data_IF_557863494448
#
_entry.id   IF_557863494448
#
_cell.length_a   1.000
_cell.length_b   1.000
_cell.length_c   1.000
_cell.angle_alpha   90.00
_cell.angle_beta   90.00
_cell.angle_gamma   90.00
#
_symmetry.space_group_name_H-M   'P 1'
#
loop_
_entity.id
_entity.type
_entity.pdbx_description
1 polymer ?
#
# COMPACT_ATOMS: atom_id res chain seq x y z
N UNK A 1 59.28 -20.47 45.85
CA UNK A 1 59.38 -21.70 44.80
C UNK A 1 58.02 -21.82 43.69
N UNK A 2 57.18 -20.87 43.72
CA UNK A 2 57.31 -20.46 41.87
C UNK A 2 57.31 -21.44 41.04
N UNK A 3 56.18 -21.33 40.17
CA UNK A 3 55.59 -21.59 38.77
C UNK A 3 54.77 -22.93 38.43
N UNK A 4 53.99 -22.20 38.12
CA UNK A 4 52.86 -23.05 37.10
C UNK A 4 52.06 -24.19 38.15
N UNK A 5 50.53 -23.25 37.87
CA UNK A 5 49.18 -24.50 37.09
C UNK A 5 48.28 -23.42 37.54
N UNK A 6 48.00 -22.47 36.67
CA UNK A 6 47.01 -21.24 36.97
C UNK A 6 46.79 -21.19 35.34
N UNK A 7 46.53 -21.52 34.55
CA UNK A 7 46.01 -21.91 33.19
C UNK A 7 45.19 -22.84 32.90
N UNK A 8 43.80 -22.52 32.04
CA UNK A 8 42.49 -22.79 31.95
C UNK A 8 41.86 -22.49 33.30
N UNK A 9 40.70 -21.20 32.56
CA UNK A 9 39.46 -20.75 33.19
C UNK A 9 39.85 -18.91 33.10
N UNK A 10 39.96 -18.52 31.66
CA UNK A 10 39.95 -17.47 31.22
C UNK A 10 39.39 -17.74 29.84
N UNK A 11 38.06 -18.03 29.42
CA UNK A 11 37.57 -18.28 28.51
C UNK A 11 36.47 -17.25 28.14
N UNK A 12 37.04 -15.73 27.68
CA UNK A 12 35.79 -15.01 26.83
C UNK A 12 34.98 -15.03 26.71
N UNK A 13 33.86 -13.87 27.32
CA UNK A 13 32.62 -13.74 26.91
C UNK A 13 32.71 -12.48 26.12
N UNK A 14 33.00 -13.25 24.67
CA UNK A 14 33.04 -12.60 23.73
C UNK A 14 31.32 -12.26 23.63
N UNK A 15 31.56 -10.76 23.70
CA UNK A 15 29.80 -9.83 23.13
C UNK A 15 29.47 -10.51 22.11
N UNK A 16 28.26 -11.17 22.47
CA UNK A 16 27.28 -11.21 21.30
C UNK A 16 27.15 -10.34 21.01
N UNK A 17 27.02 -10.15 19.22
CA UNK A 17 26.07 -8.39 18.73
C UNK A 17 25.03 -9.30 18.87
N UNK A 18 23.89 -8.19 19.53
CA UNK A 18 22.61 -8.20 19.55
C UNK A 18 21.68 -8.19 18.23
N UNK A 19 21.70 -9.80 18.08
CA UNK A 19 20.60 -9.28 16.80
C UNK A 19 19.04 -9.56 16.57
N UNK A 20 19.21 -7.90 16.51
CA UNK A 20 18.14 -7.31 16.15
C UNK A 20 17.15 -8.25 15.48
N UNK A 21 15.81 -8.90 14.82
CA UNK A 21 15.29 -9.00 13.52
C UNK A 21 16.24 -8.79 12.45
N UNK A 22 16.33 -9.94 11.67
CA UNK A 22 16.99 -9.57 10.63
C UNK A 22 16.24 -9.22 9.79
N UNK A 23 16.26 -7.56 9.12
CA UNK A 23 15.34 -7.21 8.55
C UNK A 23 15.83 -8.05 7.17
N UNK A 24 14.62 -8.61 6.15
CA UNK A 24 15.29 -9.06 5.12
C UNK A 24 15.06 -8.10 4.28
N UNK A 25 16.61 -7.70 3.92
CA UNK A 25 16.42 -6.35 2.76
C UNK A 25 16.69 -6.79 1.95
N UNK A 26 15.90 -7.17 1.03
CA UNK A 26 15.36 -6.96 -0.62
C UNK A 26 16.82 -6.34 -1.05
N UNK A 27 17.95 -7.13 -1.72
CA UNK A 27 19.10 -6.14 -2.33
C UNK A 27 18.95 -4.90 -3.68
N UNK A 28 19.36 -4.07 -3.09
CA UNK A 28 19.16 -2.91 -3.82
C UNK A 28 19.03 -3.18 -5.42
N UNK A 29 20.47 -3.74 -5.66
CA UNK A 29 20.52 -4.14 -6.94
C UNK A 29 19.50 -5.14 -8.18
N UNK A 30 18.98 -5.97 -6.78
CA UNK A 30 17.99 -6.81 -7.53
C UNK A 30 16.79 -5.93 -8.27
N UNK A 31 16.05 -5.03 -7.68
CA UNK A 31 15.08 -4.00 -7.49
C UNK A 31 15.86 -3.31 -8.69
N UNK A 32 16.80 -2.64 -8.81
CA UNK A 32 17.34 -1.79 -10.09
C UNK A 32 17.28 -2.57 -11.05
N UNK A 33 18.12 -4.25 -10.99
CA UNK A 33 18.16 -4.84 -12.28
C UNK A 33 17.20 -5.41 -12.75
N UNK A 34 15.62 -5.88 -12.03
CA UNK A 34 14.05 -5.83 -12.51
C UNK A 34 13.95 -4.34 -13.15
N UNK A 35 13.56 -2.99 -11.99
CA UNK A 35 13.55 -1.99 -12.85
C UNK A 35 13.90 -1.56 -14.17
N UNK A 36 15.25 -2.01 -14.54
CA UNK A 36 15.90 -1.89 -16.09
C UNK A 36 15.26 -2.76 -17.10
N UNK A 37 14.74 -4.13 -16.71
CA UNK A 37 14.21 -4.98 -17.95
C UNK A 37 12.65 -4.89 -17.65
N UNK A 38 12.11 -3.70 -17.12
CA UNK A 38 11.12 -3.11 -17.28
C UNK A 38 11.01 -1.63 -17.64
N UNK A 39 11.80 -0.95 -17.98
CA UNK A 39 11.99 0.50 -18.29
C UNK A 39 12.00 1.18 -17.59
N UNK A 40 12.23 1.25 -16.11
CA UNK A 40 11.56 1.91 -15.13
C UNK A 40 12.83 2.38 -14.41
N UNK A 41 13.09 3.71 -14.70
CA UNK A 41 14.04 4.75 -13.39
C UNK A 41 13.88 4.20 -11.92
N UNK A 42 15.20 3.68 -11.90
CA UNK A 42 15.55 3.55 -10.15
C UNK A 42 16.22 4.47 -9.40
N UNK A 43 15.48 4.95 -8.43
CA UNK A 43 16.82 5.40 -7.45
C UNK A 43 16.81 5.23 -5.90
N UNK A 44 17.99 4.89 -5.26
CA UNK A 44 18.10 4.13 -4.00
C UNK A 44 19.34 4.88 -3.56
N UNK A 45 18.86 4.78 -1.55
CA UNK A 45 19.47 5.60 -0.98
C UNK A 45 18.66 4.30 0.92
N UNK A 46 19.60 3.29 1.06
CA UNK A 46 19.96 3.16 2.16
C UNK A 46 18.64 1.72 2.52
N UNK A 47 17.29 1.62 2.60
CA UNK A 47 16.60 1.09 2.75
C UNK A 47 16.14 1.63 1.98
N UNK A 48 15.66 2.95 1.65
CA UNK A 48 14.85 3.70 0.87
C UNK A 48 14.79 3.48 -1.05
N UNK A 49 13.97 3.32 -1.58
CA UNK A 49 13.94 3.29 -2.74
C UNK A 49 13.16 4.20 -3.69
N UNK A 50 13.07 4.60 -4.71
CA UNK A 50 12.03 4.98 -5.94
C UNK A 50 12.12 4.12 -7.42
N UNK A 51 10.84 3.93 -7.69
CA UNK A 51 10.69 3.84 -9.27
C UNK A 51 10.28 4.60 -10.06
N UNK A 52 10.07 4.85 -11.24
CA UNK A 52 9.46 6.00 -11.96
C UNK A 52 9.17 5.13 -13.26
N UNK A 53 7.92 5.45 -13.82
CA UNK A 53 7.90 4.64 -14.87
C UNK A 53 6.72 5.74 -15.66
N UNK A 54 5.84 4.59 -16.85
CA UNK A 54 4.85 6.01 -17.70
C UNK A 54 3.77 4.42 -17.64
N UNK A 55 2.34 5.10 -17.75
CA UNK A 55 1.41 4.19 -18.29
C UNK A 55 0.85 5.32 -19.26
N UNK A 56 0.51 4.63 -20.60
CA UNK A 56 0.80 5.66 -21.72
C UNK A 56 1.41 6.92 -21.86
N UNK A 57 0.84 8.73 -21.41
CA UNK A 57 1.88 9.51 -21.55
C UNK A 57 1.69 9.71 -20.32
N UNK A 58 1.43 8.93 -18.54
CA UNK A 58 1.28 9.68 -17.71
C UNK A 58 2.75 9.14 -16.69
N UNK A 59 3.48 9.75 -16.47
CA UNK A 59 4.33 9.40 -14.73
C UNK A 59 3.82 8.83 -14.05
N UNK A 60 4.39 8.02 -13.60
CA UNK A 60 3.78 7.19 -12.51
C UNK A 60 5.51 7.11 -11.71
N UNK A 61 5.00 6.93 -10.29
CA UNK A 61 6.21 6.92 -9.23
C UNK A 61 5.64 6.00 -7.95
N UNK A 62 6.66 5.08 -7.74
CA UNK A 62 6.54 4.20 -6.63
C UNK A 62 7.38 4.33 -5.78
N UNK A 63 7.18 4.41 -4.40
CA UNK A 63 8.73 4.51 -3.17
C UNK A 63 8.73 3.54 -2.23
N UNK A 64 9.28 3.34 -1.60
CA UNK A 64 9.34 2.23 -0.74
C UNK A 64 10.49 3.40 0.74
N UNK A 65 9.44 3.44 1.60
CA UNK A 65 9.91 4.38 2.70
C UNK A 65 9.57 4.38 4.15
N UNK A 66 9.87 4.81 5.18
CA UNK A 66 9.03 4.86 6.45
C UNK A 66 7.58 5.13 6.16
N UNK A 67 6.83 4.03 7.29
CA UNK A 67 5.45 4.77 7.46
C UNK A 67 4.97 6.21 7.37
N UNK A 68 3.85 6.58 6.19
CA UNK A 68 3.47 7.84 6.79
C UNK A 68 1.92 8.20 7.35
N UNK A 69 1.07 6.52 7.60
CA UNK A 69 0.28 6.49 7.97
C UNK A 69 0.32 5.86 9.67
N UNK A 70 -0.24 5.81 10.54
CA UNK A 70 -0.05 5.33 12.03
C UNK A 70 -1.00 3.69 11.76
N UNK A 71 -1.52 3.43 11.39
CA UNK A 71 -1.76 2.27 10.85
C UNK A 71 -0.69 1.06 10.06
N UNK A 72 -0.28 1.49 9.51
CA UNK A 72 1.44 1.38 8.97
C UNK A 72 2.33 0.98 10.03
N UNK A 73 2.98 -0.37 10.08
CA UNK A 73 3.55 -0.27 11.01
C UNK A 73 5.08 -0.67 10.39
N UNK A 74 5.19 -1.42 9.55
CA UNK A 74 6.55 -1.61 8.95
C UNK A 74 6.62 -0.81 7.73
N UNK A 75 7.98 -1.16 6.32
CA UNK A 75 7.65 0.32 5.61
C UNK A 75 6.84 0.14 4.44
N UNK A 76 6.99 1.34 3.98
CA UNK A 76 5.16 1.60 3.22
C UNK A 76 5.71 1.48 1.40
N UNK A 77 5.08 1.06 0.77
CA UNK A 77 4.86 1.16 -0.73
C UNK A 77 3.87 2.03 -1.06
N UNK A 78 4.39 3.60 -1.73
CA UNK A 78 3.44 4.11 -2.02
C UNK A 78 3.66 4.49 -3.51
N UNK A 79 2.70 4.39 -4.27
CA UNK A 79 2.25 4.86 -5.82
C UNK A 79 0.84 6.28 -5.60
N UNK A 80 1.95 6.29 -6.74
CA UNK A 80 1.76 8.08 -7.25
C UNK A 80 1.21 8.32 -8.59
N UNK A 81 0.83 8.88 -9.27
CA UNK A 81 0.24 9.25 -11.02
C UNK A 81 -0.63 10.02 -11.39
N UNK A 82 -0.28 10.97 -11.91
CA UNK A 82 -1.19 12.08 -12.25
C UNK A 82 -1.91 11.89 -13.44
N UNK A 83 -3.33 11.46 -13.48
CA UNK A 83 -3.91 10.80 -14.25
C UNK A 83 -4.32 11.47 -15.35
N UNK A 84 -4.91 12.86 -14.98
CA UNK A 84 -5.68 13.98 -15.82
C UNK A 84 -7.09 13.35 -15.94
N UNK A 85 -7.70 12.25 -15.06
CA UNK A 85 -9.10 12.20 -15.08
C UNK A 85 -10.07 13.29 -14.46
N UNK A 86 -11.25 13.24 -14.49
CA UNK A 86 -11.94 14.30 -13.84
C UNK A 86 -12.10 14.44 -12.18
N UNK A 87 -11.41 15.32 -11.79
CA UNK A 87 -11.58 15.82 -10.22
C UNK A 87 -12.01 15.28 -9.52
N UNK A 88 -13.59 15.18 -10.06
CA UNK A 88 -14.71 15.09 -8.88
C UNK A 88 -14.83 13.85 -8.85
N UNK A 89 -14.08 12.92 -9.43
CA UNK A 89 -14.35 11.28 -9.60
C UNK A 89 -13.07 11.00 -8.11
N UNK A 90 -14.01 10.26 -7.28
CA UNK A 90 -13.45 10.01 -5.91
C UNK A 90 -13.94 8.41 -5.75
N UNK A 91 -12.53 6.96 -6.22
CA UNK A 91 -13.26 6.10 -5.44
C UNK A 91 -12.16 5.76 -5.03
N UNK A 92 -12.03 4.60 -3.79
CA UNK A 92 -11.13 4.32 -2.75
C UNK A 92 -11.64 2.51 -2.60
N UNK A 93 -10.19 1.71 -2.49
CA UNK A 93 -10.62 0.49 -2.31
C UNK A 93 -9.25 0.10 -1.27
N UNK A 94 -10.04 -0.91 -0.14
CA UNK A 94 -9.20 -0.83 0.96
C UNK A 94 -9.69 -2.45 1.83
N UNK A 95 -8.58 -3.06 2.07
CA UNK A 95 -9.09 -4.05 2.84
C UNK A 95 -9.68 -4.05 3.74
N UNK A 96 -11.00 -4.95 4.39
CA UNK A 96 -11.78 -4.96 5.36
C UNK A 96 -11.22 -4.82 6.65
N UNK A 97 -10.42 -5.36 7.28
CA UNK A 97 -9.67 -5.31 8.27
C UNK A 97 -9.23 -3.75 8.90
N UNK A 98 -8.67 -3.49 7.70
CA UNK A 98 -8.32 -1.90 7.68
C UNK A 98 -9.43 -0.88 7.79
N UNK A 99 -10.46 -0.74 6.85
CA UNK A 99 -11.65 -0.48 6.80
C UNK A 99 -12.36 -0.06 8.65
N UNK A 100 -12.39 -1.67 8.56
CA UNK A 100 -12.44 -1.67 10.11
C UNK A 100 -12.38 -1.18 11.30
N UNK A 101 -11.13 -1.11 11.26
CA UNK A 101 -10.21 -0.52 12.16
C UNK A 101 -9.94 0.81 12.59
N UNK A 102 -10.34 1.39 11.40
CA UNK A 102 -10.53 2.68 10.95
C UNK A 102 -11.66 3.49 11.79
N UNK A 103 -12.77 2.99 11.08
CA UNK A 103 -14.64 2.81 11.46
C UNK A 103 -14.21 2.77 13.24
N UNK A 104 -14.01 1.82 13.40
CA UNK A 104 -13.51 1.87 14.95
C UNK A 104 -12.96 2.58 16.03
N UNK A 105 -11.97 3.58 15.27
CA UNK A 105 -11.00 4.35 15.75
C UNK A 105 -11.40 5.68 15.71
N UNK A 106 -12.21 5.94 13.99
CA UNK A 106 -13.41 7.35 14.05
C UNK A 106 -14.48 7.21 15.15
N UNK A 107 -15.23 5.97 15.50
CA UNK A 107 -15.86 6.20 16.83
C UNK A 107 -15.79 6.44 18.23
N UNK A 108 -14.71 5.98 18.53
CA UNK A 108 -13.64 5.87 19.66
C UNK A 108 -13.42 7.75 19.76
N UNK A 109 -12.94 8.29 18.79
CA UNK A 109 -12.65 9.67 18.82
C UNK A 109 -14.09 10.05 19.29
N UNK A 110 -14.85 9.92 18.64
CA UNK A 110 -16.24 11.02 18.70
C UNK A 110 -16.90 10.56 20.24
N UNK A 111 -16.77 9.02 20.10
CA UNK A 111 -17.18 8.82 21.62
C UNK A 111 -16.72 9.49 23.01
N UNK A 112 -15.52 9.89 22.51
CA UNK A 112 -14.44 10.39 23.79
C UNK A 112 -14.53 11.85 23.83
N UNK A 113 -14.91 12.20 22.35
CA UNK A 113 -15.19 13.85 22.40
C UNK A 113 -16.67 13.86 22.27
N UNK A 114 -17.40 13.79 23.68
CA UNK A 114 -18.77 14.85 24.15
C UNK A 114 -19.22 16.43 23.79
N UNK A 115 -18.59 17.04 22.31
CA UNK A 115 -17.96 17.70 22.51
C UNK A 115 -18.72 17.96 20.41
N UNK A 116 -19.68 18.17 20.15
CA UNK A 116 -20.69 17.84 18.83
C UNK A 116 -20.11 18.86 17.96
N UNK A 117 -19.00 18.82 17.34
CA UNK A 117 -18.19 19.44 16.10
C UNK A 117 -17.30 18.48 15.83
N UNK A 118 -17.52 17.85 13.99
CA UNK A 118 -16.41 17.30 12.99
C UNK A 118 -15.32 17.71 13.94
N UNK A 119 -14.28 16.90 14.38
CA UNK A 119 -12.96 17.30 15.07
C UNK A 119 -11.71 17.81 13.35
N UNK A 120 -11.75 18.80 13.05
CA UNK A 120 -11.00 19.04 11.93
C UNK A 120 -9.79 18.56 12.09
N UNK A 121 -9.43 17.67 13.25
CA UNK A 121 -8.34 16.47 13.44
C UNK A 121 -8.24 15.34 12.82
N UNK A 122 -9.63 14.86 12.95
CA UNK A 122 -10.08 13.05 11.39
C UNK A 122 -8.68 13.02 10.84
N UNK A 123 -7.97 12.17 11.03
CA UNK A 123 -7.10 11.52 9.80
C UNK A 123 -8.22 11.61 8.80
N UNK A 124 -7.71 12.01 7.35
CA UNK A 124 -7.93 11.87 6.14
C UNK A 124 -8.37 10.50 6.00
N UNK A 125 -7.86 9.62 6.52
CA UNK A 125 -8.74 7.95 5.83
C UNK A 125 -10.52 7.93 6.74
N UNK A 126 -10.59 8.84 7.75
CA UNK A 126 -11.72 8.60 8.71
C UNK A 126 -12.59 9.63 8.05
N UNK A 127 -12.48 10.35 7.55
CA UNK A 127 -12.95 11.40 6.99
C UNK A 127 -13.73 11.17 5.42
N UNK A 128 -13.10 10.31 4.72
CA UNK A 128 -13.33 9.73 3.65
C UNK A 128 -14.49 8.74 3.96
N UNK A 129 -14.13 7.56 4.95
CA UNK A 129 -15.14 6.79 5.51
C UNK A 129 -16.38 7.23 5.88
N UNK A 130 -16.56 8.60 6.24
CA UNK A 130 -17.89 9.35 6.77
C UNK A 130 -18.51 9.74 5.65
N UNK A 131 -17.48 9.89 4.34
CA UNK A 131 -18.32 11.08 3.08
C UNK A 131 -18.53 9.92 1.83
N UNK A 132 -18.18 8.56 1.92
CA UNK A 132 -18.33 7.63 0.81
C UNK A 132 -19.03 6.61 1.20
N UNK A 133 -19.96 6.23 0.43
CA UNK A 133 -20.96 4.74 0.82
C UNK A 133 -19.81 3.77 -0.22
N UNK A 134 -20.10 2.45 1.08
CA UNK A 134 -19.57 1.20 0.68
C UNK A 134 -20.87 0.76 -0.69
N UNK A 135 -19.53 0.39 -1.94
CA UNK A 135 -21.04 0.02 -3.37
C UNK A 135 -20.65 -1.40 -3.76
N UNK A 136 -21.16 -2.10 -4.41
CA UNK A 136 -21.29 -3.29 -4.73
C UNK A 136 -21.98 -3.83 -6.20
N UNK A 137 -21.38 -4.85 -6.64
CA UNK A 137 -21.75 -5.15 -8.11
C UNK A 137 -21.22 -6.60 -8.54
N UNK A 138 -21.85 -7.02 -9.58
CA UNK A 138 -22.26 -8.33 -9.71
C UNK A 138 -20.53 -9.04 -10.41
N UNK A 139 -19.73 -8.20 -11.41
CA UNK A 139 -19.08 -8.41 -12.03
C UNK A 139 -17.98 -8.83 -11.49
N UNK A 140 -17.66 -8.64 -10.13
CA UNK A 140 -16.45 -8.80 -9.23
C UNK A 140 -16.87 -10.17 -8.66
N UNK A 141 -15.70 -11.06 -8.01
CA UNK A 141 -16.50 -12.70 -7.33
C UNK A 141 -16.79 -12.16 -6.20
N UNK A 142 -17.25 -13.01 -5.59
CA UNK A 142 -17.73 -13.02 -3.60
C UNK A 142 -16.35 -12.66 -3.08
N UNK A 143 -15.06 -13.58 -2.93
CA UNK A 143 -13.82 -13.51 -2.66
C UNK A 143 -12.87 -12.00 -2.69
N UNK A 144 -13.31 -11.57 -3.88
CA UNK A 144 -13.12 -10.09 -4.02
C UNK A 144 -13.81 -8.78 -2.83
N UNK A 145 -14.84 -9.09 -2.83
CA UNK A 145 -15.87 -8.51 -1.53
C UNK A 145 -15.62 -9.06 -0.44
N UNK A 146 -15.25 -9.87 0.13
CA UNK A 146 -14.91 -10.79 1.46
C UNK A 146 -13.65 -10.18 2.04
N UNK A 147 -12.51 -9.74 0.84
CA UNK A 147 -11.24 -9.31 0.88
C UNK A 147 -11.04 -7.59 1.18
N UNK A 148 -12.27 -7.12 0.04
CA UNK A 148 -12.00 -5.83 -0.19
C UNK A 148 -13.27 -4.90 0.33
N UNK A 149 -13.24 -4.25 0.60
CA UNK A 149 -14.29 -2.74 0.37
C UNK A 149 -13.96 -1.68 -0.82
N UNK A 150 -15.15 -1.33 -1.05
CA UNK A 150 -15.21 -0.12 -2.14
C UNK A 150 -16.15 1.09 -1.65
N UNK A 151 -15.42 2.37 -1.69
CA UNK A 151 -16.14 3.43 -1.45
C UNK A 151 -16.22 4.44 -2.16
N UNK A 152 -17.40 5.27 -2.88
CA UNK A 152 -17.59 6.24 -3.71
C UNK A 152 -18.85 6.64 -3.09
N UNK A 153 -18.95 8.14 -4.00
CA UNK A 153 -20.11 8.84 -4.36
C UNK A 153 -21.19 8.20 -5.00
N UNK A 154 -20.17 7.89 -6.52
CA UNK A 154 -20.96 7.27 -7.54
C UNK A 154 -20.67 6.19 -8.01
N UNK A 155 -21.32 5.03 -7.95
CA UNK A 155 -21.40 3.78 -8.25
C UNK A 155 -20.84 3.33 -9.54
N UNK A 156 -20.98 3.89 -10.53
CA UNK A 156 -20.66 4.25 -11.75
C UNK A 156 -18.87 4.56 -11.88
N UNK A 157 -18.72 5.55 -11.35
CA UNK A 157 -16.94 5.38 -11.41
C UNK A 157 -16.54 4.38 -10.73
N UNK A 158 -16.69 3.54 -10.13
CA UNK A 158 -16.23 2.29 -9.24
C UNK A 158 -16.00 1.13 -10.41
N UNK A 159 -17.73 1.22 -10.95
CA UNK A 159 -17.76 -0.15 -11.91
C UNK A 159 -16.99 0.28 -13.05
N UNK A 160 -16.65 1.50 -13.27
CA UNK A 160 -15.84 1.89 -14.86
C UNK A 160 -14.31 1.54 -14.36
N UNK A 161 -14.09 2.06 -12.74
CA UNK A 161 -12.32 1.90 -12.99
C UNK A 161 -12.02 0.88 -12.08
N UNK A 162 -12.94 -0.24 -11.49
CA UNK A 162 -12.19 -1.36 -11.23
C UNK A 162 -12.76 -2.58 -11.96
N UNK A 163 -12.01 -2.91 -13.31
CA UNK A 163 -12.83 -3.81 -14.00
C UNK A 163 -12.07 -5.28 -13.81
N UNK A 164 -12.45 -6.11 -14.72
CA UNK A 164 -12.60 -7.74 -14.06
C UNK A 164 -10.80 -7.72 -13.94
N UNK A 165 -9.97 -7.57 -14.76
CA UNK A 165 -8.51 -7.07 -14.93
C UNK A 165 -7.76 -7.07 -13.53
N UNK A 166 -8.22 -5.68 -13.26
CA UNK A 166 -7.62 -4.77 -11.96
C UNK A 166 -8.24 -5.82 -10.62
N UNK A 167 -9.27 -6.12 -10.48
CA UNK A 167 -9.91 -7.05 -9.75
C UNK A 167 -9.10 -8.25 -9.65
N UNK A 168 -8.78 -8.80 -10.74
CA UNK A 168 -8.13 -10.49 -10.89
C UNK A 168 -6.71 -9.79 -10.05
N UNK A 169 -6.04 -8.81 -9.84
CA UNK A 169 -4.55 -8.43 -9.86
C UNK A 169 -5.10 -8.28 -8.08
N UNK A 170 -5.84 -7.73 -7.85
CA UNK A 170 -5.99 -7.82 -6.27
C UNK A 170 -6.41 -9.03 -5.57
N UNK A 171 -6.39 -9.86 -5.98
CA UNK A 171 -6.69 -11.41 -6.01
C UNK A 171 -5.55 -12.27 -6.11
N UNK A 172 -5.32 -11.73 -7.20
CA UNK A 172 -4.08 -13.06 -7.72
C UNK A 172 -2.04 -12.77 -6.96
N UNK A 173 -2.20 -12.30 -5.87
CA UNK A 173 -0.97 -12.29 -4.78
C UNK A 173 -0.40 -13.41 -4.66
N UNK A 174 1.02 -13.06 -4.97
CA UNK A 174 2.13 -14.55 -5.82
C UNK A 174 2.56 -15.08 -4.06
N UNK A 175 2.45 -16.31 -4.02
CA UNK A 175 3.23 -16.34 -2.24
C UNK A 175 4.68 -16.10 -1.96
N UNK A 176 4.93 -16.29 -1.01
CA UNK A 176 3.81 -15.43 -0.11
C UNK A 176 3.47 -14.52 0.13
N UNK A 177 1.91 -14.12 0.24
CA UNK A 177 0.82 -13.19 -0.56
C UNK A 177 0.48 -12.48 1.22
N UNK A 178 0.80 -11.42 1.12
CA UNK A 178 0.23 -10.31 2.16
C UNK A 178 -1.34 -10.88 2.74
N UNK A 179 -1.24 -10.92 4.06
CA UNK A 179 -2.37 -11.70 4.67
C UNK A 179 -3.61 -10.43 4.26
N UNK A 180 -4.77 -10.69 4.78
CA UNK A 180 -5.68 -9.87 4.35
C UNK A 180 -5.78 -8.60 5.98
N UNK A 181 -4.79 -9.16 6.79
CA UNK A 181 -4.18 -7.83 7.57
C UNK A 181 -3.77 -6.83 7.22
N UNK A 182 -2.80 -6.76 6.54
CA UNK A 182 -1.56 -6.10 6.16
C UNK A 182 -2.57 -4.89 5.42
N UNK A 183 -2.18 -3.35 5.39
CA UNK A 183 -3.09 -2.46 5.43
C UNK A 183 -2.67 -2.33 3.82
N UNK A 184 -3.40 -2.10 3.08
CA UNK A 184 -3.87 -2.15 1.88
C UNK A 184 -4.95 -0.96 1.18
N UNK A 185 -4.48 -0.20 0.60
CA UNK A 185 -5.34 1.01 0.07
C UNK A 185 -5.28 1.46 -1.56
N UNK A 186 -6.01 1.35 -2.84
CA UNK A 186 -6.39 2.08 -4.29
C UNK A 186 -6.69 2.89 -4.38
N UNK A 187 -6.45 4.24 -4.37
CA UNK A 187 -7.29 5.50 -4.21
C UNK A 187 -7.52 6.09 -5.61
N UNK A 188 -8.37 6.81 -6.36
CA UNK A 188 -8.69 7.53 -7.12
C UNK A 188 -9.11 8.93 -6.62
N UNK A 189 -8.30 10.28 -6.59
CA UNK A 189 -8.81 10.79 -5.63
C UNK A 189 -8.28 12.27 -6.39
N UNK A 190 -9.01 13.23 -7.12
CA UNK A 190 -8.63 14.48 -7.69
C UNK A 190 -7.82 14.32 -8.91
N UNK A 191 -8.36 13.99 -9.48
CA UNK A 191 -7.27 12.78 -10.96
C UNK A 191 -6.31 12.30 -11.08
N UNK A 192 -6.00 11.82 -9.88
CA UNK A 192 -4.76 11.06 -9.23
C UNK A 192 -4.90 9.70 -8.93
N UNK A 193 -4.42 8.86 -9.22
CA UNK A 193 -4.18 7.87 -8.60
C UNK A 193 -3.02 7.37 -7.44
N UNK A 194 -3.64 6.68 -6.34
CA UNK A 194 -2.83 6.73 -5.04
C UNK A 194 -2.85 4.85 -4.60
N UNK A 195 -1.64 4.75 -4.83
CA UNK A 195 -1.27 3.02 -4.04
C UNK A 195 -0.80 3.17 -2.28
N UNK A 196 -1.03 2.44 -1.48
CA UNK A 196 -0.60 3.27 -0.19
C UNK A 196 -0.43 1.35 0.73
N UNK A 197 0.34 0.99 0.79
CA UNK A 197 0.43 -0.89 1.36
C UNK A 197 1.52 -0.81 2.19
N UNK A 198 1.42 -1.78 3.46
CA UNK A 198 2.03 -1.81 4.29
C UNK A 198 2.89 -2.78 3.45
N UNK A 199 4.68 -3.08 3.47
CA UNK A 199 5.00 -3.90 2.50
C UNK A 199 5.60 -5.23 3.38
N UNK A 200 4.67 -6.15 3.52
CA UNK A 200 4.98 -6.93 4.23
C UNK A 200 4.36 -8.00 3.37
N UNK A 201 4.56 -9.47 2.48
CA UNK A 201 6.62 -9.90 2.94
C UNK A 201 7.38 -8.54 2.04
N UNK A 202 8.28 -8.81 2.62
CA UNK A 202 9.27 -7.12 2.02
C UNK A 202 10.30 -7.93 1.03
N UNK A 203 9.73 -8.93 -0.18
CA UNK A 203 10.02 -9.26 -1.24
C UNK A 203 9.81 -9.26 -2.48
N UNK A 204 10.61 -9.30 -3.63
CA UNK A 204 10.64 -8.92 -4.83
C UNK A 204 9.20 -9.00 -5.64
N UNK A 205 8.18 -10.50 -4.96
CA UNK A 205 7.04 -10.94 -5.70
C UNK A 205 5.96 -9.78 -5.10
N UNK A 206 6.36 -9.24 -4.22
CA UNK A 206 5.19 -8.25 -3.41
C UNK A 206 5.35 -7.15 -3.97
N UNK A 207 6.80 -6.10 -4.45
CA UNK A 207 6.83 -5.52 -5.34
C UNK A 207 6.87 -5.16 -6.63
N UNK A 208 7.05 -6.32 -7.47
CA UNK A 208 6.33 -6.55 -9.20
C UNK A 208 5.10 -6.68 -9.09
N UNK A 209 4.75 -7.18 -7.75
CA UNK A 209 2.62 -7.62 -8.06
C UNK A 209 2.31 -6.27 -7.94
N UNK A 210 2.96 -5.43 -6.59
CA UNK A 210 1.94 -4.24 -6.23
C UNK A 210 2.13 -2.85 -7.44
N UNK A 211 3.47 -3.23 -8.26
CA UNK A 211 3.61 -2.37 -9.32
C UNK A 211 2.23 -2.80 -10.35
N UNK A 212 2.04 -4.06 -11.03
CA UNK A 212 1.37 -4.40 -11.87
C UNK A 212 -0.18 -3.91 -11.14
N UNK A 213 -0.56 -3.80 -9.66
CA UNK A 213 -2.00 -3.45 -9.47
C UNK A 213 -1.99 -1.88 -9.64
N UNK A 214 -0.54 -1.18 -9.73
CA UNK A 214 -0.61 0.33 -9.70
C UNK A 214 -0.88 0.49 -11.03
N UNK A 215 -0.12 0.10 -11.66
CA UNK A 215 0.22 0.53 -13.32
C UNK A 215 -1.41 -0.07 -14.17
N UNK A 216 -1.55 -0.94 -13.88
CA UNK A 216 -3.02 -1.79 -14.58
C UNK A 216 -3.96 -0.82 -13.92
N UNK A 217 -4.32 -0.24 -12.41
CA UNK A 217 -5.14 0.69 -12.15
C UNK A 217 -5.24 2.43 -12.82
N UNK A 218 -3.98 2.48 -13.13
CA UNK A 218 -4.10 3.90 -13.84
C UNK A 218 -4.49 3.86 -14.67
N UNK A 219 -4.09 2.76 -15.96
CA UNK A 219 -4.48 2.11 -17.31
C UNK A 219 -6.32 1.76 -17.22
N UNK A 220 -6.84 0.98 -16.64
CA UNK A 220 -8.10 1.00 -16.24
C UNK A 220 -8.80 2.26 -15.95
N UNK A 221 -8.44 3.22 -14.67
CA UNK A 221 -8.88 4.40 -15.00
C UNK A 221 -8.79 5.72 -16.02
N UNK A 222 -8.12 5.43 -17.16
CA UNK A 222 -7.77 5.95 -17.65
C UNK A 222 -8.46 5.46 -19.00
N UNK A 223 -8.86 4.30 -19.05
CA UNK A 223 -9.79 3.63 -19.88
C UNK A 223 -11.49 4.34 -19.70
N UNK A 224 -11.15 3.41 -18.68
CA UNK A 224 -13.30 2.90 -18.08
C UNK A 224 -13.46 4.73 -17.72
N UNK A 225 -13.03 5.48 -17.72
CA UNK A 225 -13.29 6.95 -16.90
C UNK A 225 -13.26 8.27 -17.95
N UNK A 226 -12.95 7.80 -19.12
CA UNK A 226 -12.45 9.05 -20.15
C UNK A 226 -13.56 9.21 -21.08
N UNK A 227 -15.09 8.87 -20.58
CA UNK A 227 -15.76 9.32 -21.15
C UNK A 227 -17.21 9.37 -20.47
N UNK A 228 -17.11 9.32 -19.26
CA UNK A 228 -17.60 9.97 -17.91
C UNK A 228 -17.78 10.86 -17.55
N UNK A 229 -16.52 11.65 -17.91
CA UNK A 229 -16.60 13.05 -18.09
C UNK A 229 -17.43 14.28 -18.65
N UNK A 230 -18.74 13.88 -19.25
CA UNK A 230 -19.79 14.68 -19.75
C UNK A 230 -20.86 15.06 -19.08
#
# INVERSE_FOLDING_TARGET
MFERIKKVFSKDRESEPDAGPASSQMPQNQVSEWAGTQGFAFSGQGSAFALDGKVGNKVWRMERGRPSRNFIRGEELRGRCELGIDENISVLVMNRPLKQALEKKAYQLYTDSLQTTADPNLPEEMRWLAMYDEVGWDALPRPFWDRYSVLTDVREHAMGWIDPMLGGLLMSWPSPAPSEEVPFMLMLLRGKAYLRMEYTPADMGTLQHAASIFTASCESAMNGLSDIAL
#
